data_IF_239417891744
#
_entry.id   IF_239417891744
#
_cell.length_a   1.000
_cell.length_b   1.000
_cell.length_c   1.000
_cell.angle_alpha   90.00
_cell.angle_beta   90.00
_cell.angle_gamma   90.00
#
_symmetry.space_group_name_H-M   'P 1'
#
loop_
_entity.id
_entity.type
_entity.pdbx_description
1 polymer ?
#
# COMPACT_ATOMS: atom_id res chain seq x y z
N UNK A 1 -0.47 9.78 6.42
CA UNK A 1 -0.97 8.37 6.51
C UNK A 1 -0.02 7.48 7.33
N UNK A 2 -1.01 6.71 7.47
CA UNK A 2 -1.05 5.77 8.79
C UNK A 2 0.44 5.18 9.34
N UNK A 3 1.40 5.04 8.50
CA UNK A 3 2.65 4.46 8.70
C UNK A 3 3.36 5.21 9.17
N UNK A 4 3.04 6.31 8.90
CA UNK A 4 3.59 7.40 9.48
C UNK A 4 3.51 7.76 10.97
N UNK A 5 2.21 8.03 10.52
CA UNK A 5 1.52 8.79 12.65
C UNK A 5 2.23 7.45 13.18
N UNK A 6 2.29 5.82 12.80
CA UNK A 6 2.64 5.08 13.56
C UNK A 6 4.15 5.41 14.08
N UNK A 7 5.25 5.92 13.15
CA UNK A 7 6.30 5.89 13.44
C UNK A 7 6.75 7.04 14.18
N UNK A 8 6.16 7.82 14.12
CA UNK A 8 5.44 8.92 15.03
C UNK A 8 5.95 8.65 16.29
N UNK A 9 4.31 8.22 16.46
CA UNK A 9 4.20 7.53 17.99
C UNK A 9 5.40 6.77 18.85
N UNK A 10 5.77 5.93 18.03
CA UNK A 10 7.05 4.95 18.27
C UNK A 10 8.48 5.71 18.29
N UNK A 11 8.90 7.21 17.87
CA UNK A 11 9.91 7.55 17.56
C UNK A 11 9.83 8.97 18.32
N UNK A 12 8.65 8.87 19.55
CA UNK A 12 9.13 9.65 20.44
C UNK A 12 9.91 9.62 21.53
N UNK A 13 11.37 10.66 21.75
CA UNK A 13 12.18 10.65 22.71
C UNK A 13 13.48 9.90 21.97
N UNK A 14 13.66 8.75 20.63
CA UNK A 14 14.51 8.97 20.23
C UNK A 14 15.81 9.32 20.16
N UNK A 15 17.04 9.04 20.32
CA UNK A 15 18.25 9.70 19.67
C UNK A 15 18.85 9.26 18.92
N UNK A 16 18.75 8.20 18.52
CA UNK A 16 19.91 7.50 17.12
C UNK A 16 18.54 7.59 15.81
N UNK A 17 19.05 7.45 15.02
CA UNK A 17 18.56 7.08 13.45
C UNK A 17 18.32 5.43 13.31
N UNK A 18 17.12 4.74 13.10
CA UNK A 18 16.55 3.58 13.26
C UNK A 18 15.59 2.93 12.38
N UNK A 19 16.07 2.18 11.42
CA UNK A 19 15.29 1.85 10.44
C UNK A 19 14.10 0.44 11.01
N UNK A 20 12.52 0.95 10.69
CA UNK A 20 11.88 0.56 11.27
C UNK A 20 11.00 -0.22 9.92
N UNK A 21 10.22 -1.63 10.63
CA UNK A 21 9.15 -1.36 9.77
C UNK A 21 7.91 -1.68 10.33
N UNK A 22 6.89 -1.21 9.89
CA UNK A 22 5.85 -0.61 10.74
C UNK A 22 4.88 -1.81 9.49
N UNK A 23 4.43 -3.45 10.28
CA UNK A 23 3.56 -4.12 9.96
C UNK A 23 1.93 -4.21 10.42
N UNK A 24 1.47 -3.34 9.30
CA UNK A 24 0.10 -3.12 9.21
C UNK A 24 -1.03 -4.08 9.09
N UNK A 25 -1.77 -4.73 9.68
CA UNK A 25 -2.83 -5.93 9.52
C UNK A 25 -3.63 -5.38 9.93
N UNK A 26 -4.95 -4.55 9.43
CA UNK A 26 -6.22 -4.26 9.60
C UNK A 26 -7.21 -5.26 9.63
N UNK A 27 -8.54 -4.85 9.42
CA UNK A 27 -9.39 -6.09 9.07
C UNK A 27 -9.72 -5.96 7.86
N UNK A 28 -9.50 -5.23 6.55
CA UNK A 28 -9.59 -5.49 5.54
C UNK A 28 -7.90 -5.69 4.27
N UNK A 29 -7.08 -4.67 4.61
CA UNK A 29 -6.44 -4.74 3.93
C UNK A 29 -4.98 -5.20 4.79
N UNK A 30 -3.97 -5.77 4.70
CA UNK A 30 -2.73 -5.56 4.82
C UNK A 30 -1.48 -4.59 4.11
N UNK A 31 -0.86 -3.62 5.23
CA UNK A 31 0.34 -2.89 4.71
C UNK A 31 1.68 -2.84 5.44
N UNK A 32 2.48 -2.86 4.48
CA UNK A 32 3.94 -2.78 5.35
C UNK A 32 4.66 -1.74 4.65
N UNK A 33 5.35 -1.23 5.73
CA UNK A 33 6.36 0.57 5.19
C UNK A 33 7.38 0.28 6.05
N UNK A 34 8.45 -0.11 5.12
CA UNK A 34 10.15 0.40 5.61
C UNK A 34 9.95 1.64 5.49
N UNK A 35 10.75 2.31 7.14
CA UNK A 35 11.37 3.70 7.08
C UNK A 35 12.39 3.81 8.12
N UNK A 36 13.17 5.16 7.63
CA UNK A 36 14.22 5.22 8.58
C UNK A 36 13.21 6.75 9.57
N UNK A 37 13.95 6.33 10.46
CA UNK A 37 13.12 7.32 12.04
C UNK A 37 14.55 7.46 12.34
N UNK A 38 14.37 9.56 12.46
CA UNK A 38 15.40 10.03 13.45
C UNK A 38 15.10 10.86 14.07
N UNK A 39 15.86 11.57 14.84
CA UNK A 39 15.42 12.48 16.07
C UNK A 39 14.35 13.77 15.64
N UNK A 40 15.10 14.32 14.30
CA UNK A 40 14.28 15.54 13.13
C UNK A 40 13.55 14.73 11.79
N UNK A 41 13.66 13.79 11.62
CA UNK A 41 12.80 13.02 10.70
C UNK A 41 12.61 11.22 10.51
N UNK A 42 11.52 11.82 9.52
CA UNK A 42 11.01 9.93 9.29
C UNK A 42 10.44 9.78 7.97
N UNK A 43 11.42 9.17 7.17
CA UNK A 43 11.81 9.03 5.72
C UNK A 43 11.14 7.46 5.66
N UNK A 44 9.77 7.64 4.97
CA UNK A 44 9.49 6.13 4.51
C UNK A 44 10.65 5.63 2.95
N UNK A 45 11.07 4.55 3.23
CA UNK A 45 11.92 4.24 2.14
C UNK A 45 11.54 3.05 0.67
N UNK A 46 10.44 2.24 1.55
CA UNK A 46 9.54 1.64 0.58
C UNK A 46 8.38 1.28 1.31
N UNK A 47 6.70 1.04 0.58
CA UNK A 47 6.17 0.71 0.67
C UNK A 47 5.19 -0.46 0.38
N UNK A 48 4.52 -1.54 0.57
CA UNK A 48 3.64 -2.51 0.03
C UNK A 48 2.60 -3.05 0.65
N UNK A 49 1.78 -3.51 0.07
CA UNK A 49 0.58 -4.25 0.43
C UNK A 49 -0.31 -5.39 -0.30
N UNK A 50 -1.35 -6.04 0.72
CA UNK A 50 -2.14 -6.76 0.14
C UNK A 50 -3.60 -6.27 0.09
N UNK A 51 -4.19 -5.38 -1.00
CA UNK A 51 -5.79 -5.11 -0.87
C UNK A 51 -6.71 -5.70 0.04
N UNK A 52 -6.61 -7.11 -0.24
CA UNK A 52 -7.83 -8.05 0.20
C UNK A 52 -7.08 -8.90 0.91
N UNK A 53 -6.45 -8.90 2.11
CA UNK A 53 -5.76 -9.33 2.68
C UNK A 53 -6.19 -8.82 4.52
N UNK A 54 -7.04 -9.35 5.34
CA UNK A 54 -7.15 -8.74 6.38
C UNK A 54 -8.01 -9.33 7.24
N UNK A 55 -8.27 -8.95 8.68
CA UNK A 55 -9.26 -9.91 9.71
C UNK A 55 -10.58 -10.17 8.86
N UNK A 56 -10.84 -10.03 8.13
CA UNK A 56 -12.58 -10.50 7.19
C UNK A 56 -12.35 -11.84 6.62
N UNK A 57 -10.69 -11.96 6.16
CA UNK A 57 -10.12 -13.59 5.37
C UNK A 57 -9.91 -14.46 6.52
N UNK A 58 -9.74 -14.11 7.33
CA UNK A 58 -9.74 -14.88 8.50
C UNK A 58 -10.87 -15.48 9.00
N UNK A 59 -11.76 -14.49 9.43
CA UNK A 59 -13.22 -14.57 9.89
C UNK A 59 -13.99 -15.46 8.43
N UNK A 60 -13.43 -15.37 7.50
CA UNK A 60 -14.37 -16.29 6.00
C UNK A 60 -13.98 -17.70 6.32
N UNK A 61 -12.20 -17.68 6.88
CA UNK A 61 -11.95 -18.98 6.71
C UNK A 61 -12.41 -19.78 7.96
N UNK A 62 -12.59 -19.43 9.21
CA UNK A 62 -13.82 -19.89 9.87
C UNK A 62 -15.10 -20.07 9.76
N UNK A 63 -16.06 -19.42 8.70
CA UNK A 63 -17.43 -19.21 8.21
C UNK A 63 -16.87 -20.71 7.60
N UNK A 64 -16.40 -20.61 6.67
CA UNK A 64 -16.34 -21.51 5.55
C UNK A 64 -16.21 -23.25 6.59
N UNK A 65 -15.07 -23.06 7.33
CA UNK A 65 -14.81 -24.29 8.31
C UNK A 65 -16.64 -24.57 9.04
N UNK A 66 -17.15 -23.67 9.58
CA UNK A 66 -18.40 -24.29 10.16
C UNK A 66 -19.42 -24.29 9.21
N UNK A 67 -19.31 -24.10 8.36
CA UNK A 67 -20.24 -24.09 7.29
C UNK A 67 -20.47 -25.44 6.64
N UNK A 68 -18.84 -25.95 6.34
CA UNK A 68 -18.58 -27.41 5.56
C UNK A 68 -18.84 -28.68 6.83
N UNK A 69 -18.65 -28.51 8.15
CA UNK A 69 -18.56 -29.03 9.01
C UNK A 69 -20.46 -29.12 9.84
N UNK A 70 -21.35 -28.54 9.84
CA UNK A 70 -22.61 -28.11 9.61
C UNK A 70 -23.49 -28.84 8.61
N UNK A 71 -22.47 -28.59 7.39
CA UNK A 71 -22.98 -29.37 6.01
C UNK A 71 -23.03 -31.54 6.32
N UNK A 72 -21.68 -31.40 7.12
CA UNK A 72 -21.67 -33.07 7.22
C UNK A 72 -22.22 -33.39 7.86
N UNK A 73 -22.40 -32.43 8.87
CA UNK A 73 -23.37 -33.52 9.97
C UNK A 73 -25.02 -33.16 10.04
N UNK A 74 -25.49 -32.19 9.04
CA UNK A 74 -26.85 -32.07 9.44
C UNK A 74 -27.40 -31.69 7.92
N UNK A 75 -26.67 -31.90 6.71
CA UNK A 75 -27.35 -31.82 5.31
C UNK A 75 -27.46 -30.73 5.18
N UNK A 76 -27.32 -29.33 5.71
CA UNK A 76 -27.86 -28.10 5.56
C UNK A 76 -27.08 -27.22 4.86
N UNK A 77 -26.88 -25.96 3.97
CA UNK A 77 -25.81 -25.29 3.75
C UNK A 77 -26.22 -24.02 4.37
N UNK A 78 -25.62 -23.82 5.53
CA UNK A 78 -25.94 -22.26 6.06
C UNK A 78 -25.44 -20.75 5.25
N UNK A 79 -24.44 -21.07 4.34
CA UNK A 79 -24.47 -20.01 4.03
C UNK A 79 -25.37 -19.80 2.52
N UNK A 80 -26.24 -20.26 2.43
CA UNK A 80 -27.43 -20.16 1.41
C UNK A 80 -28.87 -19.05 1.95
N UNK A 81 -28.85 -19.47 3.49
CA UNK A 81 -29.67 -18.36 4.14
C UNK A 81 -28.81 -17.29 5.00
N UNK A 82 -29.18 -16.42 4.32
CA UNK A 82 -28.61 -15.08 4.42
C UNK A 82 -28.64 -14.38 6.35
N UNK A 83 -29.65 -15.22 6.75
CA UNK A 83 -30.19 -14.89 8.37
C UNK A 83 -28.97 -15.84 9.36
N UNK A 84 -28.67 -16.88 8.69
CA UNK A 84 -27.59 -17.87 9.13
C UNK A 84 -26.39 -17.42 9.15
N UNK A 85 -25.83 -17.02 8.06
CA UNK A 85 -24.75 -16.50 7.71
C UNK A 85 -24.17 -15.44 8.56
N UNK A 86 -25.35 -14.14 8.34
CA UNK A 86 -25.01 -13.25 9.39
C UNK A 86 -24.65 -13.21 10.54
N UNK A 87 -25.42 -14.21 11.14
CA UNK A 87 -24.83 -14.90 12.31
C UNK A 87 -23.85 -15.88 12.92
N UNK A 88 -23.61 -16.46 11.99
CA UNK A 88 -22.02 -16.76 11.69
C UNK A 88 -20.79 -16.33 11.70
N UNK A 89 -20.87 -15.01 10.65
CA UNK A 89 -20.29 -13.77 10.36
C UNK A 89 -20.23 -13.53 12.29
N UNK A 90 -21.19 -12.81 12.84
CA UNK A 90 -20.16 -12.50 14.16
C UNK A 90 -19.50 -13.39 14.97
N UNK A 91 -20.33 -14.57 15.16
CA UNK A 91 -19.74 -15.50 15.76
C UNK A 91 -18.31 -15.73 15.43
N UNK A 92 -18.09 -16.10 14.03
CA UNK A 92 -16.70 -16.20 13.77
C UNK A 92 -15.66 -14.81 14.10
N UNK A 93 -15.80 -13.97 13.38
CA UNK A 93 -15.36 -12.70 14.58
C UNK A 93 -14.77 -12.68 15.79
N UNK A 94 -16.23 -13.19 16.24
CA UNK A 94 -15.67 -13.16 17.83
C UNK A 94 -14.57 -14.37 18.44
N UNK A 95 -14.89 -15.44 17.75
CA UNK A 95 -14.40 -16.46 18.05
C UNK A 95 -12.66 -16.44 17.52
N UNK A 96 -12.36 -15.25 16.36
CA UNK A 96 -11.15 -15.46 16.24
C UNK A 96 -10.50 -13.83 17.31
N UNK A 97 -11.09 -13.08 17.77
CA UNK A 97 -10.72 -12.46 18.80
C UNK A 97 -10.87 -13.00 20.11
N UNK A 98 -11.62 -13.79 20.66
CA UNK A 98 -10.72 -14.87 21.90
C UNK A 98 -9.99 -15.91 21.47
N UNK A 99 -9.64 -16.13 20.56
CA UNK A 99 -8.69 -17.04 20.27
C UNK A 99 -7.75 -16.45 20.13
N UNK A 100 -6.96 -14.92 20.13
CA UNK A 100 -6.06 -14.10 20.53
C UNK A 100 -5.69 -14.41 21.70
N UNK A 101 -6.10 -14.69 22.89
CA UNK A 101 -5.98 -14.95 24.19
C UNK A 101 -6.49 -15.92 24.69
N UNK A 102 -7.12 -17.28 24.10
CA UNK A 102 -7.82 -17.81 24.63
C UNK A 102 -7.41 -19.09 23.85
N UNK A 103 -6.97 -20.43 24.51
CA UNK A 103 -6.60 -21.64 23.62
C UNK A 103 -7.33 -22.66 22.99
N UNK A 104 -8.96 -22.46 23.45
CA UNK A 104 -10.32 -22.66 22.52
C UNK A 104 -11.22 -22.29 23.04
N UNK A 105 -12.15 -21.84 21.84
CA UNK A 105 -13.73 -21.42 22.40
C UNK A 105 -15.03 -21.78 21.51
N UNK A 106 -15.69 -21.48 22.30
CA UNK A 106 -17.11 -22.07 21.68
C UNK A 106 -17.91 -21.23 20.79
N UNK A 107 -18.62 -21.83 19.74
CA UNK A 107 -19.52 -21.42 19.04
C UNK A 107 -20.44 -21.54 19.15
N UNK A 108 -22.00 -21.19 19.69
CA UNK A 108 -23.07 -21.34 20.28
C UNK A 108 -24.18 -20.67 19.36
N UNK A 109 -24.57 -21.45 18.23
CA UNK A 109 -26.09 -20.57 17.79
C UNK A 109 -27.41 -21.42 17.58
N UNK A 110 -27.76 -21.34 18.64
CA UNK A 110 -29.42 -21.87 18.68
C UNK A 110 -30.27 -21.69 17.74
N UNK A 111 -30.80 -22.36 17.17
CA UNK A 111 -32.19 -22.30 16.33
C UNK A 111 -31.57 -21.29 15.22
N UNK A 112 -29.71 -21.83 14.61
CA UNK A 112 -29.03 -21.45 13.55
C UNK A 112 -30.14 -21.90 11.87
N UNK A 113 -30.84 -22.81 11.88
CA UNK A 113 -31.77 -23.47 10.57
C UNK A 113 -32.62 -24.36 11.31
N UNK A 114 -33.43 -24.52 10.38
CA UNK A 114 -34.43 -25.86 10.44
C UNK A 114 -34.65 -26.51 9.30
N UNK A 115 -35.31 -27.72 9.12
CA UNK A 115 -35.71 -28.81 8.50
C UNK A 115 -36.92 -29.31 8.56
N UNK A 116 -37.27 -30.62 7.80
CA UNK A 116 -38.66 -31.66 8.38
C UNK A 116 -38.63 -32.12 9.58
N UNK A 117 -37.16 -32.22 10.56
CA UNK A 117 -37.38 -32.78 11.69
C UNK A 117 -37.15 -32.11 12.73
N UNK A 118 -37.79 -30.96 12.48
CA UNK A 118 -37.76 -29.63 13.65
C UNK A 118 -36.60 -28.32 13.33
N UNK A 119 -35.61 -27.59 14.51
CA UNK A 119 -34.94 -26.75 14.67
C UNK A 119 -33.61 -27.31 14.61
N UNK A 120 -32.74 -26.91 14.17
CA UNK A 120 -31.02 -27.31 14.23
C UNK A 120 -30.37 -26.18 14.97
N UNK A 121 -29.38 -26.28 15.80
CA UNK A 121 -29.02 -25.56 16.46
C UNK A 121 -27.05 -26.06 15.98
N UNK A 122 -26.50 -25.04 16.15
CA UNK A 122 -25.12 -24.69 15.80
C UNK A 122 -24.35 -25.17 17.06
N UNK A 123 -23.53 -26.26 17.81
CA UNK A 123 -22.79 -25.87 18.81
C UNK A 123 -21.44 -26.61 18.90
N UNK A 124 -20.25 -25.86 18.22
CA UNK A 124 -19.13 -26.34 17.72
C UNK A 124 -17.34 -25.69 18.88
N UNK A 125 -16.55 -26.06 19.04
CA UNK A 125 -15.50 -25.86 19.26
C UNK A 125 -14.50 -25.58 18.85
N UNK A 126 -13.89 -24.81 18.38
CA UNK A 126 -12.20 -24.35 17.93
C UNK A 126 -11.28 -24.16 18.92
N UNK A 127 -10.45 -24.47 18.76
CA UNK A 127 -9.04 -24.54 19.18
C UNK A 127 -8.03 -23.36 18.16
N UNK A 128 -7.41 -22.70 19.15
CA UNK A 128 -6.07 -21.79 18.76
C UNK A 128 -5.39 -22.12 17.53
N UNK A 129 -4.97 -23.65 17.58
CA UNK A 129 -4.20 -24.47 16.60
C UNK A 129 -4.84 -24.90 15.27
N UNK A 130 -6.39 -25.50 15.53
CA UNK A 130 -7.22 -25.20 14.14
C UNK A 130 -7.63 -24.20 13.54
N UNK A 131 -7.56 -23.06 13.86
CA UNK A 131 -7.53 -21.35 13.87
C UNK A 131 -6.34 -21.31 13.11
N UNK A 132 -5.31 -21.66 13.60
CA UNK A 132 -4.08 -21.47 12.96
C UNK A 132 -3.48 -21.97 11.85
N UNK A 133 -4.07 -23.31 11.79
CA UNK A 133 -3.76 -24.06 10.70
C UNK A 133 -4.80 -23.52 9.35
N UNK A 134 -6.53 -23.20 9.71
CA UNK A 134 -7.08 -22.63 8.88
C UNK A 134 -6.41 -21.46 8.27
N UNK A 135 -5.53 -20.50 8.82
CA UNK A 135 -5.11 -19.40 8.55
C UNK A 135 -3.73 -19.08 8.03
N UNK A 136 -3.26 -20.04 7.80
CA UNK A 136 -1.27 -20.16 7.81
C UNK A 136 -1.15 -19.66 6.40
N UNK A 137 -2.10 -19.96 5.41
CA UNK A 137 -1.67 -19.02 4.17
C UNK A 137 -1.91 -17.96 3.88
N UNK A 138 -2.68 -17.02 4.38
CA UNK A 138 -2.97 -15.75 4.93
C UNK A 138 -1.93 -15.06 5.68
N UNK A 139 -1.38 -15.65 6.85
CA UNK A 139 0.19 -15.55 7.76
C UNK A 139 0.89 -15.54 6.44
N UNK A 140 1.22 -16.61 5.84
CA UNK A 140 2.35 -16.74 4.97
C UNK A 140 2.21 -15.41 3.81
N UNK A 141 1.62 -15.30 3.51
CA UNK A 141 1.04 -14.20 2.30
C UNK A 141 1.74 -12.66 2.76
N UNK A 142 1.34 -12.61 3.88
CA UNK A 142 1.81 -10.97 4.20
C UNK A 142 3.01 -11.62 4.89
N UNK A 143 4.00 -12.48 5.57
CA UNK A 143 5.02 -12.10 5.13
C UNK A 143 6.60 -12.20 3.89
N UNK A 144 5.57 -12.89 2.47
CA UNK A 144 5.78 -12.67 1.46
C UNK A 144 6.26 -11.26 0.94
N UNK A 145 4.96 -10.54 1.73
CA UNK A 145 5.29 -9.11 1.07
C UNK A 145 5.64 -8.44 1.86
N UNK A 146 5.98 -8.54 3.38
CA UNK A 146 7.28 -8.10 3.89
C UNK A 146 8.70 -7.87 3.35
N UNK A 147 8.96 -9.71 2.86
CA UNK A 147 9.96 -9.82 1.92
C UNK A 147 10.34 -9.02 0.85
N UNK A 148 8.84 -8.72 -0.31
CA UNK A 148 9.37 -8.08 -1.26
C UNK A 148 9.08 -6.28 -1.07
N UNK A 149 8.90 -5.55 -0.18
CA UNK A 149 9.50 -4.61 0.35
C UNK A 149 10.43 -4.30 1.19
N UNK A 150 11.34 -5.69 1.57
CA UNK A 150 12.39 -5.07 1.47
C UNK A 150 13.82 -5.22 0.41
N UNK A 151 13.49 -6.01 -0.32
CA UNK A 151 13.95 -5.81 -1.52
C UNK A 151 13.83 -4.93 -2.31
N UNK A 152 12.53 -3.83 -2.23
CA UNK A 152 12.24 -2.82 -3.06
C UNK A 152 13.24 -1.67 -2.31
N UNK A 153 13.19 -1.66 -0.64
CA UNK A 153 14.01 -0.88 -0.22
C UNK A 153 15.25 -1.22 -0.13
N UNK A 154 15.85 -2.27 -0.72
CA UNK A 154 17.30 -2.51 -0.79
C UNK A 154 18.04 -3.14 0.59
N UNK A 155 17.08 -3.86 1.06
CA UNK A 155 17.90 -3.96 2.52
C UNK A 155 17.40 -5.53 3.23
N UNK A 156 18.45 -5.76 3.87
CA UNK A 156 18.56 -7.53 4.70
C UNK A 156 17.26 -7.03 5.64
N UNK A 157 16.80 -8.54 6.19
CA UNK A 157 15.97 -8.37 7.10
C UNK A 157 17.41 -7.88 8.64
N UNK A 158 18.14 -8.04 8.48
CA UNK A 158 19.15 -8.20 9.40
C UNK A 158 19.71 -6.29 9.76
N UNK A 159 19.06 -5.50 8.59
CA UNK A 159 19.44 -4.36 8.80
C UNK A 159 18.19 -3.20 9.39
N UNK A 160 17.00 -3.79 9.83
CA UNK A 160 16.04 -3.67 10.19
C UNK A 160 15.84 -3.36 11.95
N UNK A 161 16.06 -2.47 12.67
CA UNK A 161 16.10 -2.20 14.08
C UNK A 161 15.03 -2.49 15.14
N UNK A 162 14.04 -2.25 14.14
CA UNK A 162 12.33 -2.71 15.61
C UNK A 162 11.21 -2.42 14.43
N UNK A 163 10.68 -3.52 14.93
CA UNK A 163 8.99 -3.75 14.01
C UNK A 163 7.74 -3.39 15.04
N UNK A 164 7.44 -2.49 14.16
CA UNK A 164 6.04 -2.01 14.68
C UNK A 164 4.47 -2.45 14.47
N UNK A 165 4.00 -2.79 15.58
CA UNK A 165 3.04 -4.05 14.86
C UNK A 165 1.59 -2.96 14.60
N UNK A 166 0.78 -2.78 13.62
CA UNK A 166 -0.35 -2.06 13.92
C UNK A 166 -1.51 -3.01 13.46
N UNK A 167 -2.76 -2.61 13.63
CA UNK A 167 -3.52 -3.08 13.26
C UNK A 167 -4.48 -4.46 14.19
N UNK A 168 -5.60 -4.63 14.21
CA UNK A 168 -6.06 -5.64 15.59
C UNK A 168 -5.79 -6.73 15.14
N UNK A 169 -5.50 -7.25 13.50
CA UNK A 169 -5.00 -8.68 13.54
C UNK A 169 -4.06 -9.08 14.08
N UNK A 170 -2.45 -8.02 13.88
CA UNK A 170 -1.13 -8.50 14.83
C UNK A 170 -1.73 -8.73 16.45
N UNK A 171 -2.40 -8.70 16.67
CA UNK A 171 -2.78 -9.78 18.29
C UNK A 171 -3.08 -11.21 18.15
N UNK A 172 -3.26 -11.82 16.91
CA UNK A 172 -3.31 -12.96 16.70
C UNK A 172 -1.43 -13.47 17.11
N UNK A 173 -1.59 -14.19 18.00
CA UNK A 173 -0.47 -14.80 18.41
C UNK A 173 0.91 -15.97 17.04
N UNK A 174 -0.14 -16.41 16.19
CA UNK A 174 0.93 -17.45 14.71
C UNK A 174 1.03 -15.85 14.23
N UNK A 175 0.41 -14.98 13.96
CA UNK A 175 1.24 -13.34 13.39
C UNK A 175 2.25 -12.89 14.30
N UNK A 176 2.17 -12.48 15.40
CA UNK A 176 3.62 -12.22 15.96
C UNK A 176 4.37 -13.50 16.18
N UNK A 177 4.27 -14.67 16.11
CA UNK A 177 5.60 -15.29 15.69
C UNK A 177 6.29 -15.28 14.68
N UNK A 178 5.17 -15.25 13.41
CA UNK A 178 5.35 -16.08 12.25
C UNK A 178 6.92 -13.92 11.90
N UNK A 179 6.06 -12.63 12.72
CA UNK A 179 7.03 -11.79 12.22
C UNK A 179 8.15 -12.13 13.43
N UNK A 180 8.13 -12.41 14.19
CA UNK A 180 9.23 -12.78 15.36
C UNK A 180 10.07 -13.57 14.37
N UNK A 181 9.76 -15.12 13.91
CA UNK A 181 10.75 -15.62 13.24
C UNK A 181 11.49 -15.34 11.84
N UNK A 182 10.38 -14.54 11.43
CA UNK A 182 11.35 -14.07 9.85
C UNK A 182 12.22 -12.94 10.10
N UNK A 183 11.90 -12.05 11.38
CA UNK A 183 12.88 -11.06 11.39
C UNK A 183 13.83 -11.48 12.00
N UNK A 184 14.00 -12.73 13.25
CA UNK A 184 14.61 -13.30 14.12
C UNK A 184 14.94 -12.29 16.19
N UNK A 185 13.71 -11.63 16.20
CA UNK A 185 13.62 -10.44 16.89
C UNK A 185 12.42 -10.52 17.24
N UNK A 186 12.21 -9.83 18.61
CA UNK A 186 10.16 -9.53 19.01
C UNK A 186 9.89 -8.23 18.22
N UNK A 187 9.26 -8.32 18.01
CA UNK A 187 8.08 -6.80 17.30
C UNK A 187 7.64 -6.17 18.77
N UNK A 188 7.67 -5.14 18.08
CA UNK A 188 7.46 -4.02 19.67
C UNK A 188 6.05 -4.09 19.65
N UNK A 189 5.94 -4.26 21.32
CA UNK A 189 4.81 -4.23 22.08
C UNK A 189 4.28 -3.24 22.99
N UNK A 190 5.16 -2.37 22.97
CA UNK A 190 5.11 -1.46 23.63
C UNK A 190 3.62 -0.31 23.78
N UNK A 191 3.44 0.03 22.55
CA UNK A 191 2.29 0.86 22.26
C UNK A 191 1.25 -0.40 21.32
N UNK A 192 0.01 0.26 21.77
CA UNK A 192 -1.23 -0.70 21.64
C UNK A 192 -1.48 -0.29 19.98
N UNK A 193 -1.50 -1.98 19.25
CA UNK A 193 -1.13 -1.81 18.03
C UNK A 193 -2.66 -1.30 17.20
N UNK A 194 -3.67 -0.97 17.86
CA UNK A 194 -5.22 -0.13 17.24
C UNK A 194 -5.20 0.82 17.98
N UNK A 195 -4.27 1.76 18.83
CA UNK A 195 -3.85 3.06 18.72
C UNK A 195 -3.11 4.01 18.33
N UNK A 196 -2.23 3.27 18.10
CA UNK A 196 -0.86 3.87 17.58
C UNK A 196 -0.70 4.97 16.81
N UNK A 197 -1.89 4.67 15.41
CA UNK A 197 -1.95 5.70 14.47
C UNK A 197 -2.76 6.90 15.36
N UNK A 198 -3.98 6.94 15.70
CA UNK A 198 -4.24 7.97 16.73
C UNK A 198 -3.34 8.65 17.49
N UNK A 199 -2.24 8.22 17.93
CA UNK A 199 -1.29 8.40 19.07
C UNK A 199 -0.54 9.67 17.94
N UNK A 200 -0.31 8.80 16.76
CA UNK A 200 0.89 9.56 16.20
C UNK A 200 -0.14 10.90 15.03
N UNK A 201 -1.20 10.47 14.73
CA UNK A 201 -1.70 11.22 14.16
C UNK A 201 -2.40 13.20 14.96
N UNK A 202 -2.87 12.25 16.81
CA UNK A 202 -2.37 13.77 17.58
C UNK A 202 -1.18 14.18 17.65
N UNK A 203 -0.03 13.76 17.42
CA UNK A 203 1.44 13.96 17.68
C UNK A 203 1.30 15.43 16.54
N UNK A 204 1.33 14.84 15.48
CA UNK A 204 1.40 15.62 14.07
C UNK A 204 0.34 16.68 13.96
N UNK A 205 -1.01 16.67 15.17
CA UNK A 205 -1.53 17.79 14.81
C UNK A 205 -1.23 18.80 15.29
N UNK A 206 0.07 18.45 16.91
CA UNK A 206 0.50 19.39 17.43
C UNK A 206 1.53 20.21 16.80
N UNK A 207 2.13 19.10 16.09
CA UNK A 207 3.29 19.78 15.41
C UNK A 207 3.18 20.65 14.13
N UNK A 208 1.61 20.46 13.80
CA UNK A 208 1.35 21.22 12.50
C UNK A 208 0.48 22.74 13.19
N UNK A 209 -0.41 22.80 14.13
CA UNK A 209 -0.76 23.67 15.03
C UNK A 209 0.59 24.55 16.05
N UNK A 210 1.40 24.01 15.88
CA UNK A 210 2.72 24.47 17.03
C UNK A 210 3.07 25.20 16.00
N UNK A 211 3.49 24.95 14.07
CA UNK A 211 4.21 25.50 13.65
C UNK A 211 3.15 26.99 12.83
N UNK A 212 1.83 26.97 13.07
CA UNK A 212 0.65 27.71 12.68
C UNK A 212 1.06 28.83 13.41
N UNK A 213 0.74 28.73 14.92
CA UNK A 213 1.13 29.30 15.93
C UNK A 213 2.37 30.57 15.78
N UNK A 214 3.30 29.35 15.06
CA UNK A 214 4.63 30.01 15.75
C UNK A 214 5.93 29.90 17.06
N UNK A 215 5.10 28.98 17.33
CA UNK A 215 5.54 28.14 18.80
C UNK A 215 6.01 26.99 18.70
N UNK A 216 6.94 26.37 19.52
CA UNK A 216 7.13 25.18 19.67
C UNK A 216 6.16 23.97 20.08
N UNK A 217 6.27 22.61 19.35
CA UNK A 217 5.56 21.76 20.32
C UNK A 217 5.23 21.66 21.18
N UNK A 218 4.35 21.45 22.20
CA UNK A 218 4.30 21.29 23.72
C UNK A 218 4.82 19.38 24.06
N UNK A 219 5.32 19.67 25.31
CA UNK A 219 5.48 18.72 25.60
C UNK A 219 7.56 18.17 25.38
N UNK A 220 6.95 17.07 25.46
CA UNK A 220 8.49 16.41 24.79
C UNK A 220 8.41 15.92 23.37
N UNK A 221 7.16 16.48 22.44
CA UNK A 221 7.21 16.81 20.96
C UNK A 221 8.18 17.82 20.43
N UNK A 222 9.01 17.04 18.80
CA UNK A 222 9.61 17.93 18.31
C UNK A 222 9.35 17.75 17.30
N UNK A 223 9.62 18.76 16.21
CA UNK A 223 9.05 19.03 14.59
C UNK A 223 9.96 18.05 14.29
N UNK A 224 8.96 17.15 13.37
CA UNK A 224 9.83 16.38 12.46
C UNK A 224 9.38 16.12 11.49
N UNK A 225 10.49 16.48 10.46
CA UNK A 225 10.13 16.38 9.25
C UNK A 225 9.64 14.93 8.69
N UNK A 226 8.47 15.15 8.06
CA UNK A 226 7.79 13.52 7.45
C UNK A 226 8.08 13.51 5.64
N UNK A 227 9.06 13.15 5.29
CA UNK A 227 9.32 12.24 3.75
C UNK A 227 8.94 11.12 3.51
N UNK A 228 7.49 11.24 2.62
CA UNK A 228 6.69 10.17 1.91
C UNK A 228 7.45 9.83 0.40
N UNK A 229 7.10 8.57 0.01
CA UNK A 229 7.05 8.10 -1.22
C UNK A 229 6.26 8.05 -2.40
N UNK A 230 6.93 8.23 -3.63
CA UNK A 230 5.92 7.62 -4.91
C UNK A 230 5.81 6.35 -4.65
N UNK A 231 4.40 5.71 -4.16
CA UNK A 231 3.75 4.22 -4.98
C UNK A 231 3.91 3.69 -5.83
N UNK A 232 3.91 4.49 -7.32
CA UNK A 232 4.03 4.04 -8.33
C UNK A 232 4.83 5.28 -9.00
N UNK A 233 5.66 4.19 -10.25
CA UNK A 233 6.45 5.46 -10.88
C UNK A 233 5.32 6.72 -11.90
N UNK A 234 6.01 7.85 -12.17
CA UNK A 234 5.62 8.35 -13.08
C UNK A 234 6.12 8.88 -14.06
N UNK A 235 5.62 9.15 -15.40
CA UNK A 235 6.22 9.23 -16.87
C UNK A 235 5.20 10.13 -17.85
N UNK A 236 5.68 9.65 -18.46
CA UNK A 236 5.03 10.50 -20.22
C UNK A 236 5.06 8.96 -21.37
N UNK A 237 4.19 9.59 -22.09
CA UNK A 237 4.45 8.56 -23.36
C UNK A 237 4.61 9.47 -24.25
N UNK A 238 5.81 8.27 -25.43
CA UNK A 238 6.39 8.67 -26.11
C UNK A 238 6.21 7.86 -27.40
N UNK A 239 7.11 7.90 -28.39
CA UNK A 239 6.87 7.18 -29.56
C UNK A 239 6.92 5.49 -29.56
N UNK A 240 5.77 4.91 -30.18
CA UNK A 240 5.45 3.54 -29.65
C UNK A 240 4.68 3.10 -29.22
N UNK A 241 4.20 4.58 -28.46
CA UNK A 241 3.06 3.90 -27.15
C UNK A 241 3.93 3.50 -25.65
N UNK A 242 4.77 3.53 -25.78
CA UNK A 242 5.80 3.65 -24.47
C UNK A 242 5.60 4.62 -23.81
N UNK A 243 5.14 4.06 -22.19
CA UNK A 243 5.93 4.58 -21.39
C UNK A 243 7.03 4.94 -20.81
N UNK A 244 7.85 6.50 -20.92
CA UNK A 244 9.18 6.64 -20.27
C UNK A 244 8.85 7.33 -18.90
N UNK A 245 9.68 6.59 -17.92
CA UNK A 245 9.71 6.92 -16.56
C UNK A 245 10.26 8.16 -16.33
N UNK A 246 10.16 9.22 -15.52
CA UNK A 246 10.46 10.34 -15.23
C UNK A 246 10.62 10.01 -13.68
N UNK A 247 9.90 10.10 -13.11
CA UNK A 247 10.38 10.07 -11.79
C UNK A 247 10.05 8.40 -10.89
N UNK A 248 10.69 7.31 -10.33
CA UNK A 248 10.42 6.15 -10.22
C UNK A 248 10.07 6.19 -9.39
N UNK A 249 8.51 4.93 -8.57
CA UNK A 249 8.09 4.20 -7.53
C UNK A 249 9.36 4.79 -6.54
N UNK A 250 9.36 4.55 -5.21
CA UNK A 250 9.95 4.70 -3.93
C UNK A 250 10.58 6.08 -4.11
N UNK A 251 10.63 7.21 -4.60
CA UNK A 251 11.50 8.09 -4.68
C UNK A 251 11.25 8.92 -3.65
N UNK A 252 11.56 9.76 -3.18
CA UNK A 252 11.09 10.36 -1.87
C UNK A 252 10.52 11.79 -2.39
N UNK A 253 9.68 12.11 -1.84
CA UNK A 253 8.89 13.62 -1.97
C UNK A 253 9.42 14.68 -1.11
N UNK A 254 9.26 16.04 -1.35
CA UNK A 254 9.47 16.50 -2.58
C UNK A 254 10.30 16.35 -3.85
N UNK A 255 10.57 15.93 -4.94
CA UNK A 255 10.99 15.72 -6.10
C UNK A 255 10.65 16.86 -7.18
N UNK A 256 12.05 16.79 -8.12
CA UNK A 256 12.36 17.27 -9.40
C UNK A 256 12.98 16.80 -10.07
N UNK A 257 12.42 16.39 -11.32
CA UNK A 257 13.20 15.75 -12.86
C UNK A 257 12.54 16.30 -13.83
N UNK A 258 13.94 16.41 -14.64
CA UNK A 258 13.57 17.51 -16.19
C UNK A 258 14.82 16.28 -16.81
N UNK A 259 13.68 16.21 -18.25
CA UNK A 259 14.40 15.18 -19.40
C UNK A 259 14.21 16.14 -20.93
N UNK A 260 15.46 16.01 -21.74
CA UNK A 260 14.59 16.62 -22.87
C UNK A 260 14.25 15.48 -23.86
N UNK A 261 13.14 15.36 -24.68
CA UNK A 261 12.74 14.90 -25.61
C UNK A 261 12.77 15.55 -27.06
N UNK A 262 12.24 15.18 -27.97
CA UNK A 262 11.97 15.31 -29.22
C UNK A 262 10.82 15.19 -29.89
N UNK A 263 10.59 15.37 -31.38
CA UNK A 263 9.39 15.06 -32.01
C UNK A 263 9.40 13.77 -32.73
N UNK A 264 8.44 13.53 -32.91
CA UNK A 264 8.43 11.97 -33.71
C UNK A 264 8.08 11.95 -35.30
N UNK A 265 7.97 13.44 -35.38
CA UNK A 265 7.65 13.57 -37.17
C UNK A 265 7.79 15.08 -37.42
N UNK A 266 7.92 14.98 -38.75
CA UNK A 266 8.88 16.00 -39.76
C UNK A 266 7.69 16.95 -39.80
N UNK A 267 8.36 18.60 -39.24
CA UNK A 267 7.25 19.83 -39.30
C UNK A 267 6.06 19.93 -38.37
N UNK A 268 6.33 18.60 -37.12
CA UNK A 268 5.43 19.08 -35.75
C UNK A 268 5.48 20.18 -35.56
N UNK A 269 4.12 21.35 -35.25
CA UNK A 269 4.70 21.93 -34.65
C UNK A 269 3.59 22.49 -33.56
N UNK A 270 3.15 21.18 -32.90
CA UNK A 270 2.99 20.87 -31.36
C UNK A 270 3.34 19.40 -30.96
N UNK A 271 3.23 19.33 -29.94
CA UNK A 271 3.79 17.82 -29.02
C UNK A 271 2.02 17.69 -27.53
N UNK A 272 1.64 16.68 -27.66
CA UNK A 272 0.79 16.37 -26.93
C UNK A 272 1.68 15.38 -25.55
N UNK A 273 1.78 16.14 -24.34
CA UNK A 273 1.93 14.75 -23.12
C UNK A 273 1.27 14.64 -22.64
N UNK A 274 1.43 13.46 -22.61
CA UNK A 274 0.15 12.95 -21.84
C UNK A 274 1.15 11.92 -20.67
N UNK A 275 0.80 12.45 -19.86
CA UNK A 275 1.12 12.08 -18.17
C UNK A 275 0.80 10.71 -17.81
N UNK A 276 1.62 9.96 -17.04
CA UNK A 276 1.38 8.71 -17.18
C UNK A 276 1.93 7.99 -15.67
N UNK A 277 0.88 7.33 -14.47
CA UNK A 277 1.17 6.79 -13.40
C UNK A 277 1.08 5.00 -13.89
N UNK A 278 2.27 4.29 -13.46
CA UNK A 278 2.45 3.38 -13.09
C UNK A 278 3.57 2.22 -13.16
N UNK A 279 3.67 1.10 -13.72
CA UNK A 279 4.97 0.16 -13.72
C UNK A 279 4.55 -0.19 -14.78
N UNK A 280 3.69 -0.70 -16.00
CA UNK A 280 4.28 -1.22 -17.11
C UNK A 280 4.21 -0.17 -18.21
N UNK A 281 5.69 -0.77 -19.08
CA UNK A 281 5.71 -0.45 -20.17
C UNK A 281 4.93 0.32 -21.38
N UNK A 282 3.92 -0.77 -21.82
CA UNK A 282 2.86 0.04 -22.47
C UNK A 282 2.08 1.61 -22.23
N UNK A 283 1.60 2.43 -22.43
CA UNK A 283 0.49 3.55 -22.18
C UNK A 283 -0.63 3.13 -22.01
N UNK A 284 -1.10 1.65 -22.75
CA UNK A 284 -2.15 1.36 -22.59
C UNK A 284 -2.66 0.68 -21.18
N UNK A 285 -1.49 0.10 -20.54
CA UNK A 285 -1.68 -0.62 -19.63
C UNK A 285 -1.09 0.51 -18.33
N UNK A 286 -1.00 1.49 -18.08
CA UNK A 286 -1.37 2.78 -17.21
C UNK A 286 -2.07 3.49 -16.84
N UNK A 287 -2.28 3.99 -16.04
CA UNK A 287 -2.94 5.24 -15.81
C UNK A 287 -2.89 6.33 -16.41
N UNK A 288 -3.56 7.17 -17.52
CA UNK A 288 -3.38 8.74 -17.98
C UNK A 288 -4.05 9.36 -16.72
N UNK A 289 -3.06 10.16 -15.90
CA UNK A 289 -3.72 11.58 -15.04
C UNK A 289 -4.02 12.69 -15.80
N UNK A 290 -3.63 13.00 -17.23
CA UNK A 290 -3.63 13.89 -18.10
C UNK A 290 -3.37 13.94 -18.82
N UNK A 291 -3.50 14.90 -19.94
CA UNK A 291 -3.18 15.44 -21.19
C UNK A 291 -3.17 17.09 -21.48
N UNK A 292 -1.70 17.45 -21.91
CA UNK A 292 -1.90 19.21 -22.49
C UNK A 292 -1.00 19.16 -23.81
N UNK A 293 -1.03 20.21 -24.26
CA UNK A 293 -0.53 20.37 -25.70
C UNK A 293 0.23 21.73 -25.21
N UNK A 294 1.55 21.03 -26.22
CA UNK A 294 2.65 22.13 -26.25
C UNK A 294 2.67 22.83 -27.65
N UNK A 295 2.22 23.97 -28.11
CA UNK A 295 2.13 24.35 -29.45
C UNK A 295 2.70 25.19 -30.04
N UNK A 296 2.78 25.71 -31.11
CA UNK A 296 3.36 26.72 -31.67
C UNK A 296 5.14 26.63 -31.87
N UNK A 297 5.40 25.31 -32.11
CA UNK A 297 6.91 25.61 -32.14
C UNK A 297 6.64 25.31 -33.76
N UNK A 298 8.51 25.87 -33.95
CA UNK A 298 9.20 26.07 -35.82
C UNK A 298 8.79 24.65 -36.41
N UNK A 299 8.32 24.61 -37.34
CA UNK A 299 8.37 23.59 -38.04
C UNK A 299 9.74 22.71 -38.48
N UNK A 300 10.27 21.41 -37.97
CA UNK A 300 11.63 21.43 -37.81
C UNK A 300 11.68 19.37 -38.37
N UNK A 301 12.61 19.28 -38.99
CA UNK A 301 12.96 17.54 -39.34
C UNK A 301 12.27 16.90 -37.73
N UNK A 302 12.28 15.76 -37.90
CA UNK A 302 12.17 14.47 -36.37
C UNK A 302 13.46 14.75 -35.75
N UNK A 303 13.12 14.92 -34.20
CA UNK A 303 14.47 14.39 -33.69
C UNK A 303 15.37 16.13 -33.73
N UNK A 304 14.81 16.98 -34.25
CA UNK A 304 15.99 18.39 -34.04
C UNK A 304 15.05 19.02 -32.89
N UNK A 305 13.81 19.42 -32.61
CA UNK A 305 13.37 20.09 -31.34
C UNK A 305 13.81 19.67 -30.19
N UNK A 306 13.65 20.21 -29.14
CA UNK A 306 14.21 20.20 -27.68
C UNK A 306 13.02 20.30 -27.06
N UNK A 307 12.35 19.30 -26.16
CA UNK A 307 11.18 19.56 -25.25
C UNK A 307 11.65 19.41 -24.43
N UNK A 308 12.20 20.46 -23.62
CA UNK A 308 12.42 20.08 -22.06
C UNK A 308 11.03 19.67 -21.33
N UNK A 309 10.91 18.83 -20.39
CA UNK A 309 9.90 18.40 -20.08
C UNK A 309 10.27 17.77 -18.45
N UNK A 310 9.62 18.86 -17.68
CA UNK A 310 9.93 18.60 -16.11
C UNK A 310 8.54 18.27 -15.16
N UNK A 311 8.85 17.42 -14.21
CA UNK A 311 7.77 16.83 -13.28
C UNK A 311 8.52 17.40 -11.77
N UNK A 312 7.98 18.38 -11.18
CA UNK A 312 7.97 19.11 -9.55
C UNK A 312 6.62 18.32 -9.25
N UNK A 313 7.24 17.17 -8.46
CA UNK A 313 6.45 17.06 -7.24
C UNK A 313 6.50 17.88 -5.72
N UNK A 314 5.50 18.16 -5.15
CA UNK A 314 5.65 18.35 -3.42
C UNK A 314 5.53 17.75 -2.71
N UNK A 315 5.55 17.86 -1.51
CA UNK A 315 5.30 17.41 -0.19
C UNK A 315 4.31 16.96 0.09
N UNK A 316 3.05 17.59 -0.97
CA UNK A 316 1.68 17.34 -0.47
C UNK A 316 1.21 16.24 -1.35
N UNK A 317 1.82 15.52 -3.14
CA UNK A 317 1.82 15.01 -3.79
C UNK A 317 0.95 15.74 -5.12
N UNK A 318 1.65 16.92 -4.80
CA UNK A 318 0.73 17.69 -6.03
C UNK A 318 1.95 17.90 -7.06
N UNK A 319 1.79 17.18 -8.12
CA UNK A 319 2.62 17.01 -9.51
C UNK A 319 1.83 18.18 -10.68
N UNK A 320 3.19 19.23 -10.91
CA UNK A 320 3.33 19.98 -12.07
C UNK A 320 4.64 19.74 -13.19
N UNK A 321 3.57 19.37 -13.61
CA UNK A 321 4.23 19.13 -15.56
C UNK A 321 4.41 20.06 -16.43
N UNK A 322 5.63 20.40 -16.69
CA UNK A 322 5.53 21.67 -17.78
C UNK A 322 6.82 20.83 -18.91
N UNK A 323 5.89 21.20 -19.95
CA UNK A 323 6.68 21.44 -21.36
C UNK A 323 6.65 22.75 -21.67
N UNK A 324 8.38 22.83 -22.60
CA UNK A 324 8.98 23.69 -22.67
C UNK A 324 9.86 23.66 -24.05
N UNK A 325 9.63 24.29 -25.33
CA UNK A 325 10.19 24.47 -26.30
C UNK A 325 11.20 25.55 -26.43
N UNK A 326 12.43 24.57 -25.74
CA UNK A 326 13.93 25.38 -25.47
C UNK A 326 14.26 26.40 -26.66
N UNK A 327 13.74 26.19 -27.90
CA UNK A 327 13.84 27.23 -29.20
C UNK A 327 13.22 28.42 -29.22
N UNK A 328 11.96 28.38 -28.92
CA UNK A 328 11.38 29.38 -28.41
C UNK A 328 11.04 30.21 -27.16
N UNK A 329 11.41 29.37 -26.54
CA UNK A 329 11.29 29.71 -25.18
C UNK A 329 9.69 29.14 -24.69
N UNK A 330 8.69 28.81 -25.39
CA UNK A 330 7.25 28.67 -25.35
C UNK A 330 7.19 27.70 -24.17
N UNK A 331 6.17 27.53 -23.23
CA UNK A 331 5.96 26.95 -22.46
C UNK A 331 4.86 26.49 -22.20
N UNK A 332 3.84 25.42 -21.50
CA UNK A 332 2.90 24.88 -21.13
C UNK A 332 3.46 24.09 -19.62
N UNK A 333 2.17 24.17 -19.22
CA UNK A 333 2.49 23.50 -17.54
C UNK A 333 0.42 22.81 -17.06
N UNK A 334 0.68 21.96 -16.55
CA UNK A 334 -0.72 21.63 -15.88
C UNK A 334 -0.55 20.59 -14.53
N UNK A 335 -1.07 21.19 -13.72
CA UNK A 335 -1.01 20.33 -12.23
C UNK A 335 -1.83 19.57 -12.23
N UNK A 336 -1.52 18.44 -11.81
CA UNK A 336 -1.95 17.20 -11.33
C UNK A 336 -1.70 16.79 -10.36
N UNK A 337 -2.94 15.96 -9.52
CA UNK A 337 -2.99 15.87 -8.15
C UNK A 337 -2.20 14.22 -8.64
N UNK A 338 -1.68 13.84 -7.91
CA UNK A 338 -0.26 12.74 -8.59
C UNK A 338 -1.06 11.33 -7.95
N UNK A 339 -0.69 11.14 -6.76
CA UNK A 339 -1.42 9.77 -6.19
C UNK A 339 -2.81 10.39 -5.04
N UNK A 340 -3.58 11.34 -5.33
CA UNK A 340 -4.83 11.29 -4.83
C UNK A 340 -5.88 11.26 -5.72
N UNK A 341 -6.63 9.80 -5.60
CA UNK A 341 -7.44 9.37 -6.17
C UNK A 341 -7.09 8.11 -6.94
N UNK A 342 -6.28 7.38 -6.84
CA UNK A 342 -6.16 6.16 -6.73
C UNK A 342 -6.25 5.59 -5.04
N UNK A 343 -7.36 4.34 -5.20
CA UNK A 343 -7.53 4.00 -3.64
C UNK A 343 -6.31 2.67 -3.17
N UNK A 344 -5.63 2.41 -2.26
CA UNK A 344 -4.69 1.24 -1.87
C UNK A 344 -5.10 0.09 -3.22
N UNK A 345 -6.01 -0.34 -2.87
CA UNK A 345 -6.17 -1.53 -3.70
C UNK A 345 -5.91 -1.16 -5.73
N UNK A 346 -6.52 -0.16 -6.09
CA UNK A 346 -5.74 0.21 -7.38
C UNK A 346 -4.47 0.16 -7.56
N UNK A 347 -3.63 1.32 -6.68
CA UNK A 347 -2.26 0.92 -6.38
C UNK A 347 -1.75 -0.19 -6.64
N UNK A 348 -2.34 -0.96 -5.30
CA UNK A 348 -1.62 -2.34 -5.34
C UNK A 348 -2.14 -3.63 -6.12
N UNK A 349 -3.23 -3.14 -7.62
CA UNK A 349 -3.58 -4.03 -8.83
C UNK A 349 -2.84 -4.16 -9.86
N UNK A 350 -2.52 -2.30 -10.00
CA UNK A 350 -1.37 -2.03 -10.82
C UNK A 350 -0.37 -2.49 -10.47
N UNK A 351 0.49 -2.55 -9.50
CA UNK A 351 1.50 -3.09 -9.00
C UNK A 351 1.74 -5.02 -9.50
N UNK A 352 0.70 -5.83 -9.06
CA UNK A 352 0.50 -6.97 -9.03
C UNK A 352 0.33 -7.35 -10.79
N UNK A 353 -0.37 -6.47 -11.59
CA UNK A 353 -0.25 -6.07 -13.06
C UNK A 353 0.96 -6.52 -13.28
N UNK A 354 1.53 -5.14 -13.46
CA UNK A 354 3.22 -4.89 -13.72
C UNK A 354 4.47 -6.39 -13.24
N UNK A 355 4.25 -6.99 -12.15
CA UNK A 355 4.53 -8.43 -11.44
C UNK A 355 4.15 -9.47 -12.67
N UNK A 356 2.90 -9.85 -12.95
CA UNK A 356 2.22 -10.84 -13.85
C UNK A 356 2.53 -10.81 -14.79
N UNK A 357 3.07 -9.85 -15.72
CA UNK A 357 3.11 -9.43 -16.99
C UNK A 357 4.95 -9.08 -17.44
N UNK A 358 5.53 -9.09 -16.49
CA UNK A 358 7.16 -8.62 -16.35
C UNK A 358 7.94 -9.05 -17.49
N UNK A 359 7.45 -10.65 -18.43
CA UNK A 359 8.38 -11.24 -19.27
C UNK A 359 7.87 -10.58 -20.44
N UNK A 360 6.07 -10.64 -20.62
CA UNK A 360 5.44 -9.84 -21.83
C UNK A 360 6.21 -8.79 -22.29
N UNK A 361 5.96 -8.07 -21.22
CA UNK A 361 6.33 -6.42 -21.33
C UNK A 361 7.65 -6.31 -21.67
N UNK A 362 8.60 -6.92 -21.30
CA UNK A 362 9.93 -7.18 -21.27
C UNK A 362 9.85 -7.43 -23.39
N UNK A 363 9.50 -8.36 -23.23
CA UNK A 363 9.44 -8.95 -24.86
C UNK A 363 8.66 -7.94 -25.51
N UNK A 364 7.98 -7.15 -25.41
CA UNK A 364 7.24 -6.13 -26.21
C UNK A 364 8.27 -4.53 -26.36
N UNK A 365 8.32 -4.50 -24.54
CA UNK A 365 9.72 -3.59 -25.31
C UNK A 365 10.82 -3.40 -26.03
N UNK A 366 11.60 -4.85 -26.36
CA UNK A 366 12.29 -5.20 -27.04
C UNK A 366 12.29 -5.13 -28.53
N UNK A 367 11.23 -5.46 -28.89
CA UNK A 367 10.61 -5.42 -30.08
C UNK A 367 10.48 -4.37 -30.57
N UNK A 368 10.08 -2.82 -30.07
CA UNK A 368 10.16 -1.54 -30.26
C UNK A 368 11.18 -0.95 -30.32
N UNK A 369 12.05 -1.10 -29.56
CA UNK A 369 13.73 -0.59 -29.33
C UNK A 369 14.30 -0.96 -30.56
N UNK A 370 13.36 -2.24 -31.39
CA UNK A 370 14.73 -2.87 -32.41
C UNK A 370 14.15 -2.12 -33.75
N UNK A 371 12.48 -1.68 -33.90
CA UNK A 371 11.96 -0.82 -35.12
C UNK A 371 12.21 0.66 -35.37
#
# INVERSE_FOLDING_TARGET
NEPTAAALAYGLGRKNSEKIVVYDFGGGTFDVTVLEVSPDTVEVLATGGEPHLGGEDFDQKIINWISEQFKKEQGIDLLKDPLALQRIKESAEKAKIELSSAQETEINLPFISADASGPKHLLMKISRSQFDNLTCDLTERSIERVKKTLEEAKLAKGDINEIVLVGGVTLTPAIREAVKNFFGKEPNTSINPEEVVAMGAAIQAEILRAKEEGRAPEGDIKSVLLLDVLPLSLGIETLGGVSTVMIAKNTTVPTAKTQIFSTAGDSQSSVEINVLQGERPMVQDNRSLGKFILDGMPPAPRGIPQIEVSFDMDANGLLTVTAKDKSTGKSQSVKLEGSIGLSKEEVEKMKKEAEAHAKEDEEKRQTIEIK
#
